data_IF_897138628167
#
_entry.id   IF_897138628167
#
_cell.length_a   1.000
_cell.length_b   1.000
_cell.length_c   1.000
_cell.angle_alpha   90.00
_cell.angle_beta   90.00
_cell.angle_gamma   90.00
#
_symmetry.space_group_name_H-M   'P 1'
#
loop_
_entity.id
_entity.type
_entity.pdbx_description
1 polymer ?
#
# COMPACT_ATOMS: atom_id res chain seq x y z
N UNK A 1 25.85 -4.59 0.21
CA UNK A 1 24.76 -5.67 0.83
C UNK A 1 23.24 -5.79 -0.07
N UNK A 2 22.89 -7.03 -0.16
CA UNK A 2 22.00 -7.46 -0.61
C UNK A 2 20.78 -7.10 0.38
N UNK A 3 19.69 -6.95 0.24
CA UNK A 3 18.58 -7.02 1.09
C UNK A 3 18.26 -7.87 1.43
N UNK A 4 18.06 -8.65 2.96
CA UNK A 4 17.17 -9.73 3.02
C UNK A 4 15.65 -9.92 3.31
N UNK A 5 15.19 -8.69 2.81
CA UNK A 5 13.58 -8.32 2.48
C UNK A 5 13.53 -7.27 1.68
N UNK A 6 12.72 -6.91 0.56
CA UNK A 6 11.71 -6.23 -0.01
C UNK A 6 10.64 -6.06 0.55
N UNK A 7 10.10 -5.12 0.70
CA UNK A 7 8.91 -4.43 0.80
C UNK A 7 8.08 -3.67 -0.06
N UNK A 8 6.90 -3.38 -1.05
CA UNK A 8 6.54 -2.84 -1.57
C UNK A 8 4.90 -2.22 -1.15
N UNK A 9 4.93 -0.85 -1.07
CA UNK A 9 3.30 -0.74 -0.36
C UNK A 9 3.09 0.57 -1.26
N UNK A 10 2.17 0.15 -1.99
CA UNK A 10 1.19 0.91 -3.00
C UNK A 10 1.77 1.27 -4.37
N UNK A 11 2.75 0.24 -4.50
CA UNK A 11 3.79 0.50 -5.86
C UNK A 11 3.30 -0.39 -7.08
N UNK A 12 3.26 0.73 -8.00
CA UNK A 12 2.40 0.13 -9.18
C UNK A 12 3.98 -1.21 -9.72
N UNK A 13 3.11 -2.71 -10.11
CA UNK A 13 3.27 -3.21 -11.18
C UNK A 13 3.76 -3.53 -12.16
N UNK A 14 4.23 -3.93 -13.27
CA UNK A 14 3.76 -4.48 -14.90
C UNK A 14 2.65 -5.35 -14.88
N UNK A 15 2.01 -5.02 -15.70
CA UNK A 15 1.18 -6.34 -15.94
C UNK A 15 1.75 -7.20 -16.84
N UNK A 16 1.51 -8.24 -17.44
CA UNK A 16 1.59 -9.63 -18.21
C UNK A 16 2.08 -8.92 -19.42
N UNK A 17 1.79 -7.61 -20.19
CA UNK A 17 1.74 -7.38 -21.25
C UNK A 17 2.92 -6.24 -21.70
N UNK A 18 3.94 -5.76 -20.17
CA UNK A 18 4.90 -5.61 -19.78
C UNK A 18 4.33 -3.87 -19.61
N UNK A 19 3.35 -3.70 -19.03
CA UNK A 19 2.52 -2.16 -19.26
C UNK A 19 2.60 -1.80 -17.77
N UNK A 20 2.75 -0.67 -17.40
CA UNK A 20 2.59 0.36 -16.34
C UNK A 20 1.01 0.62 -16.19
N UNK A 21 0.25 0.21 -15.06
CA UNK A 21 -1.07 1.07 -15.14
C UNK A 21 -1.10 1.62 -13.92
N UNK A 22 -2.19 2.94 -14.19
CA UNK A 22 -2.51 3.11 -12.88
C UNK A 22 -3.93 2.11 -12.37
N UNK A 23 -4.59 3.00 -11.50
CA UNK A 23 -6.16 1.96 -11.02
C UNK A 23 -7.34 2.50 -11.82
N UNK A 24 -7.15 3.05 -13.29
CA UNK A 24 -8.30 3.04 -14.12
C UNK A 24 -7.55 2.45 -15.38
N UNK A 25 -6.48 1.68 -15.70
CA UNK A 25 -5.85 1.26 -16.78
C UNK A 25 -5.22 1.94 -17.63
N UNK A 26 -5.09 3.42 -16.95
CA UNK A 26 -4.14 4.23 -17.86
C UNK A 26 -3.11 3.64 -18.35
N UNK A 27 -2.09 3.59 -19.38
CA UNK A 27 -0.68 3.48 -19.25
C UNK A 27 0.13 4.82 -18.90
N UNK A 28 1.33 4.40 -17.75
CA UNK A 28 1.78 5.35 -16.87
C UNK A 28 3.29 5.02 -17.27
N UNK A 29 4.07 4.18 -17.76
CA UNK A 29 4.74 3.27 -18.05
C UNK A 29 5.89 4.54 -18.45
N UNK A 30 5.74 5.50 -18.84
CA UNK A 30 6.72 7.02 -19.10
C UNK A 30 6.95 7.40 -18.10
N UNK A 31 6.39 7.34 -16.91
CA UNK A 31 6.48 8.16 -15.27
C UNK A 31 6.74 7.12 -14.40
N UNK A 32 6.77 5.85 -14.16
CA UNK A 32 7.16 4.74 -13.54
C UNK A 32 8.15 4.08 -14.05
N UNK A 33 8.97 4.25 -12.74
CA UNK A 33 10.58 3.59 -12.34
C UNK A 33 10.20 1.78 -12.21
N UNK A 34 10.71 1.09 -13.16
CA UNK A 34 10.51 -0.61 -13.42
C UNK A 34 11.26 -1.14 -12.20
N UNK A 35 11.02 -0.70 -11.26
CA UNK A 35 11.17 -1.47 -9.44
C UNK A 35 10.79 -2.70 -9.34
N UNK A 36 9.66 -2.87 -10.00
CA UNK A 36 9.17 -4.22 -9.86
C UNK A 36 10.08 -5.31 -10.49
N UNK A 37 11.11 -5.33 -10.79
CA UNK A 37 12.17 -6.18 -11.26
C UNK A 37 12.97 -6.77 -10.39
N UNK A 38 13.08 -5.95 -9.24
CA UNK A 38 13.82 -5.74 -8.20
C UNK A 38 13.06 -7.44 -7.51
N UNK A 39 12.24 -7.33 -7.79
CA UNK A 39 11.03 -8.64 -6.91
C UNK A 39 11.71 -10.16 -7.20
N UNK A 40 11.82 -9.98 -8.85
CA UNK A 40 12.12 -11.14 -9.44
C UNK A 40 13.31 -11.79 -8.72
N UNK A 41 14.52 -10.62 -8.23
CA UNK A 41 16.36 -11.06 -7.81
C UNK A 41 15.62 -11.68 -6.18
N UNK A 42 15.11 -10.93 -5.63
CA UNK A 42 14.92 -11.45 -4.38
C UNK A 42 13.56 -11.73 -3.93
N UNK A 43 13.77 -13.07 -3.07
CA UNK A 43 12.49 -14.24 -3.05
C UNK A 43 11.76 -13.69 -2.12
N UNK A 44 12.45 -13.19 -0.80
CA UNK A 44 11.79 -12.61 0.29
C UNK A 44 11.25 -11.33 0.24
N UNK A 45 10.23 -11.65 0.03
CA UNK A 45 9.22 -10.16 -0.01
C UNK A 45 7.89 -10.21 0.32
N UNK A 46 7.38 -8.78 0.49
CA UNK A 46 5.94 -8.52 0.88
C UNK A 46 5.69 -7.37 0.31
N UNK A 47 4.14 -7.41 -0.71
CA UNK A 47 3.63 -6.55 -1.37
C UNK A 47 2.32 -6.08 -0.52
N UNK A 48 1.97 -5.00 -0.46
CA UNK A 48 0.91 -4.47 0.04
C UNK A 48 0.39 -3.60 -0.54
N UNK A 49 -1.27 -3.72 -1.33
CA UNK A 49 -2.08 -3.20 -2.07
C UNK A 49 -3.10 -3.26 -2.02
N UNK A 50 -4.42 -2.76 -2.78
CA UNK A 50 -5.52 -2.36 -2.86
C UNK A 50 -6.36 -2.29 -4.15
N UNK A 51 -5.81 -2.40 -5.18
CA UNK A 51 -6.19 -2.07 -6.47
C UNK A 51 -6.19 -3.05 -7.03
N UNK A 52 -4.87 -3.11 -7.75
CA UNK A 52 -4.79 -4.85 -8.35
C UNK A 52 -3.17 -4.48 -9.33
N UNK A 53 -3.45 -3.30 -9.49
CA UNK A 53 -2.07 -2.98 -10.18
C UNK A 53 -0.82 -2.81 -9.42
N UNK A 54 -0.91 -2.88 -7.73
CA UNK A 54 0.28 -3.15 -7.19
C UNK A 54 1.12 -4.55 -7.64
N UNK A 55 2.67 -4.06 -6.88
CA UNK A 55 3.21 -5.05 -6.47
C UNK A 55 2.83 -6.47 -5.92
N UNK A 56 2.07 -7.53 -6.20
CA UNK A 56 2.61 -8.75 -5.22
C UNK A 56 1.04 -8.90 -5.84
N UNK A 57 0.13 -8.19 -6.09
CA UNK A 57 -1.08 -8.42 -7.00
C UNK A 57 -0.90 -9.34 -8.00
N UNK A 58 0.18 -9.77 -8.61
CA UNK A 58 0.22 -11.25 -9.81
C UNK A 58 -0.13 -12.68 -8.24
N UNK A 59 -0.39 -12.45 -7.59
CA UNK A 59 -0.47 -13.55 -6.14
C UNK A 59 -1.94 -14.18 -6.49
N UNK A 60 -2.99 -13.13 -6.60
CA UNK A 60 -4.29 -12.95 -6.96
C UNK A 60 -5.04 -12.14 -8.07
N UNK A 61 -3.94 -12.34 -9.10
CA UNK A 61 -4.58 -12.13 -10.31
C UNK A 61 -5.77 -12.30 -11.19
N UNK A 62 -6.15 -14.03 -10.79
CA UNK A 62 -7.06 -14.49 -11.35
C UNK A 62 -8.35 -14.03 -10.29
N UNK A 63 -8.33 -13.55 -9.30
CA UNK A 63 -9.32 -12.55 -8.71
C UNK A 63 -10.09 -11.55 -8.65
N UNK A 64 -8.78 -10.80 -9.32
CA UNK A 64 -8.51 -9.22 -10.00
C UNK A 64 -9.43 -9.03 -10.76
N UNK A 65 -8.97 -10.09 -11.78
CA UNK A 65 -9.94 -9.87 -13.65
C UNK A 65 -11.21 -10.57 -13.17
N UNK A 66 -11.44 -11.09 -12.18
CA UNK A 66 -13.20 -11.27 -12.06
C UNK A 66 -13.76 -10.34 -11.77
N UNK A 67 -13.58 -9.30 -10.61
CA UNK A 67 -14.07 -8.08 -10.20
C UNK A 67 -14.40 -7.51 -11.76
N UNK A 68 -15.31 -6.45 -11.30
CA UNK A 68 -15.45 -5.30 -12.13
C UNK A 68 -15.30 -4.31 -11.34
N UNK A 69 -14.72 -3.96 -10.20
CA UNK A 69 -14.39 -3.03 -9.50
C UNK A 69 -12.86 -2.66 -9.66
N UNK A 70 -12.28 -3.42 -9.77
CA UNK A 70 -10.42 -3.52 -9.85
C UNK A 70 -10.20 -3.31 -11.37
N UNK A 71 -8.77 -3.14 -11.14
CA UNK A 71 -8.27 -3.20 -12.90
C UNK A 71 -8.38 -4.52 -13.73
N UNK A 72 -8.75 -4.54 -14.94
CA UNK A 72 -8.44 -5.41 -15.57
C UNK A 72 -7.53 -6.23 -16.17
N UNK A 73 -6.04 -5.02 -15.92
CA UNK A 73 -4.75 -5.41 -16.02
C UNK A 73 -3.84 -5.59 -15.01
N UNK A 74 -4.02 -6.80 -13.99
CA UNK A 74 -3.27 -6.98 -12.60
C UNK A 74 -2.13 -6.43 -13.03
N UNK A 75 -1.54 -6.61 -12.02
CA UNK A 75 -0.02 -6.64 -11.67
C UNK A 75 0.63 -8.01 -11.87
N UNK A 76 1.69 -8.20 -12.86
CA UNK A 76 2.10 -9.87 -13.08
C UNK A 76 3.13 -10.49 -11.18
N UNK A 77 3.71 -8.94 -11.05
CA UNK A 77 4.48 -9.38 -9.69
C UNK A 77 4.06 -10.22 -8.85
N UNK A 78 4.88 -11.27 -8.42
CA UNK A 78 4.64 -11.88 -7.26
C UNK A 78 5.23 -11.96 -6.41
N UNK A 79 4.71 -11.74 -4.68
CA UNK A 79 5.83 -11.80 -3.74
C UNK A 79 5.48 -12.91 -2.81
N UNK A 80 6.51 -12.92 -1.83
CA UNK A 80 6.39 -14.53 -0.64
C UNK A 80 4.93 -14.12 0.15
N UNK A 81 4.99 -12.73 0.31
CA UNK A 81 3.62 -12.52 1.18
C UNK A 81 2.72 -11.21 0.82
N UNK A 82 1.50 -11.30 0.65
CA UNK A 82 0.70 -10.45 0.29
C UNK A 82 0.40 -10.05 1.43
N UNK A 83 -0.36 -8.91 1.80
CA UNK A 83 -1.14 -7.93 2.07
C UNK A 83 -2.26 -7.45 1.47
N UNK A 84 -3.48 -7.60 1.40
CA UNK A 84 -4.51 -7.23 0.87
C UNK A 84 -5.24 -6.07 1.94
N UNK A 85 -5.64 -4.90 1.98
CA UNK A 85 -6.48 -3.94 2.59
C UNK A 85 -7.14 -3.10 1.63
N UNK A 86 -8.18 -2.61 1.90
CA UNK A 86 -8.89 -1.29 1.28
C UNK A 86 -7.99 -0.35 1.08
N UNK A 87 -7.10 0.00 1.78
CA UNK A 87 -6.01 1.35 2.12
C UNK A 87 -5.21 0.84 1.98
N UNK A 88 -4.00 0.81 1.44
CA UNK A 88 -2.56 0.15 1.11
C UNK A 88 -2.16 0.65 2.59
N UNK A 89 -2.15 1.82 3.16
CA UNK A 89 -1.40 2.34 4.47
C UNK A 89 -1.97 1.71 5.78
N UNK A 90 -3.17 1.42 5.38
CA UNK A 90 -3.76 0.42 6.59
C UNK A 90 -3.16 -0.62 7.11
N UNK A 91 -3.39 -1.39 5.55
CA UNK A 91 -1.65 -2.76 5.47
C UNK A 91 -0.57 -2.95 6.08
N UNK A 92 0.01 -1.77 5.68
CA UNK A 92 1.55 -0.92 6.31
C UNK A 92 1.33 -0.94 7.51
N UNK A 93 0.01 0.03 8.37
CA UNK A 93 0.29 -0.20 10.03
C UNK A 93 -0.10 -1.62 10.34
N UNK A 94 -0.60 -2.56 9.90
CA UNK A 94 -1.26 -3.97 9.97
C UNK A 94 0.18 -4.51 10.25
N UNK A 95 0.98 -4.53 9.12
CA UNK A 95 2.81 -5.03 9.32
C UNK A 95 3.42 -4.07 10.65
N UNK A 96 3.40 -3.18 10.58
CA UNK A 96 4.00 -2.29 11.70
C UNK A 96 3.55 -2.78 13.21
N UNK A 97 1.95 -3.03 13.64
CA UNK A 97 1.37 -3.67 14.70
C UNK A 97 2.24 -4.65 14.42
N UNK A 98 1.81 -6.05 13.75
CA UNK A 98 2.40 -6.91 14.05
C UNK A 98 4.21 -7.23 14.62
N UNK A 99 4.98 -5.82 13.85
CA UNK A 99 6.38 -6.13 14.03
C UNK A 99 6.46 -5.43 15.53
N UNK A 100 5.40 -4.36 15.86
CA UNK A 100 5.42 -3.91 17.39
C UNK A 100 5.56 -5.06 18.13
N UNK A 101 4.39 -6.00 17.90
CA UNK A 101 4.21 -7.03 18.73
C UNK A 101 5.61 -7.67 18.93
N UNK A 102 6.19 -7.92 18.17
CA UNK A 102 7.42 -9.06 18.30
C UNK A 102 8.49 -8.33 18.51
N UNK A 103 8.85 -6.82 18.28
CA UNK A 103 9.57 -5.87 18.61
C UNK A 103 9.46 -5.90 20.60
N UNK A 104 8.32 -5.67 21.08
CA UNK A 104 8.07 -5.88 22.35
C UNK A 104 7.78 -4.28 22.77
N UNK A 105 7.47 -3.53 21.48
CA UNK A 105 7.33 -2.07 21.65
C UNK A 105 6.74 -1.17 20.68
N UNK A 106 5.34 -0.46 20.94
CA UNK A 106 4.61 0.37 19.36
C UNK A 106 5.12 0.78 18.90
N UNK A 107 5.40 0.56 17.38
CA UNK A 107 6.12 1.22 16.46
C UNK A 107 5.33 1.99 15.42
N UNK A 108 4.21 2.25 15.63
CA UNK A 108 2.82 2.75 14.89
C UNK A 108 3.25 4.27 15.26
N UNK A 109 3.10 5.45 14.39
CA UNK A 109 2.74 6.74 14.48
C UNK A 109 1.43 6.58 15.38
N UNK A 110 1.60 8.10 16.23
CA UNK A 110 0.36 8.89 16.72
C UNK A 110 -0.57 8.56 15.67
N UNK A 111 -1.91 9.17 16.14
CA UNK A 111 -2.52 9.33 14.86
C UNK A 111 -2.77 10.88 14.52
N UNK A 112 -2.23 11.93 15.61
CA UNK A 112 -1.89 13.10 15.59
C UNK A 112 -0.63 13.86 14.95
N UNK A 113 0.70 12.72 14.88
CA UNK A 113 1.76 12.88 13.72
C UNK A 113 1.09 12.67 12.85
N UNK A 114 0.27 11.61 12.08
CA UNK A 114 -0.05 10.89 10.78
C UNK A 114 -0.99 12.11 9.79
N UNK A 115 -2.14 12.83 11.08
CA UNK A 115 -2.91 13.43 10.46
C UNK A 115 -2.13 14.93 9.99
N UNK A 116 -1.22 15.54 11.00
CA UNK A 116 0.03 16.56 10.71
C UNK A 116 0.97 16.18 9.47
N UNK A 117 1.20 14.78 8.80
CA UNK A 117 1.90 14.65 7.69
C UNK A 117 0.89 14.25 6.61
N UNK A 118 -0.54 14.37 6.64
CA UNK A 118 -1.11 14.42 5.66
C UNK A 118 -1.63 15.91 5.19
N UNK A 119 -1.66 16.81 6.15
CA UNK A 119 -2.14 18.01 5.93
C UNK A 119 -0.81 18.80 5.06
N UNK A 120 0.82 18.40 5.90
CA UNK A 120 1.40 18.53 5.32
C UNK A 120 1.87 18.57 3.74
N UNK A 121 1.57 17.54 3.34
CA UNK A 121 1.41 16.97 1.89
C UNK A 121 0.76 17.18 1.06
N UNK A 122 -0.36 17.49 1.72
CA UNK A 122 -1.57 18.79 0.88
C UNK A 122 -1.45 19.66 0.73
N UNK A 123 -0.86 20.75 1.81
CA UNK A 123 -0.28 21.87 1.63
C UNK A 123 0.96 21.97 0.63
N UNK A 124 1.66 21.20 0.69
CA UNK A 124 2.76 21.33 -0.53
C UNK A 124 2.64 20.66 -1.31
N UNK A 125 0.98 20.32 -2.28
CA UNK A 125 0.58 20.17 -3.44
C UNK A 125 0.55 18.77 -3.46
N UNK A 126 0.50 17.73 -2.69
CA UNK A 126 -0.24 16.58 -2.84
C UNK A 126 -1.95 16.64 -3.01
N UNK A 127 -2.33 15.73 -3.53
CA UNK A 127 -3.78 15.26 -4.06
C UNK A 127 -4.49 14.06 -3.19
N UNK A 128 -5.38 13.43 -3.08
CA UNK A 128 -6.64 12.58 -3.49
C UNK A 128 -6.12 12.03 -4.40
N UNK A 129 -5.75 10.37 -4.43
CA UNK A 129 -5.52 9.78 -5.46
C UNK A 129 -6.93 9.17 -6.08
N UNK A 130 -7.92 8.95 -5.49
CA UNK A 130 -9.38 8.67 -5.91
C UNK A 130 -10.28 10.24 -6.67
N UNK A 131 -10.23 11.42 -5.94
CA UNK A 131 -10.75 12.55 -6.72
C UNK A 131 -9.88 13.70 -7.54
N UNK A 132 -8.86 13.26 -6.71
CA UNK A 132 -7.67 14.53 -7.32
C UNK A 132 -7.42 15.57 -7.15
N UNK A 133 -8.25 16.35 -5.87
CA UNK A 133 -8.54 16.99 -5.50
C UNK A 133 -7.40 17.55 -3.91
N UNK A 134 -6.92 18.12 -3.80
CA UNK A 134 -5.73 19.26 -2.62
C UNK A 134 -6.94 19.24 -1.59
N UNK A 135 -7.15 17.92 -0.99
CA UNK A 135 -8.06 17.37 0.17
C UNK A 135 -7.51 17.14 1.15
N UNK A 136 -7.40 16.67 2.69
CA UNK A 136 -7.65 16.02 3.66
C UNK A 136 -7.59 14.94 3.53
N UNK A 137 -7.52 13.50 2.72
CA UNK A 137 -7.72 12.71 2.39
C UNK A 137 -6.72 11.39 1.80
N UNK A 138 -7.38 10.22 2.08
CA UNK A 138 -6.48 9.47 1.47
C UNK A 138 -6.94 8.14 1.10
N UNK A 139 -6.84 8.05 -0.30
CA UNK A 139 -8.12 6.97 -1.50
C UNK A 139 -9.53 7.19 -0.77
N UNK A 140 -9.94 8.73 -1.03
CA UNK A 140 -10.96 8.84 -1.32
C UNK A 140 -11.92 8.86 0.68
N UNK A 141 -11.30 8.46 1.77
CA UNK A 141 -11.47 8.50 2.92
C UNK A 141 -11.11 9.94 3.72
N UNK A 142 -11.76 10.48 4.24
CA UNK A 142 -12.19 11.70 5.20
C UNK A 142 -11.08 11.82 6.28
N UNK A 143 -10.38 12.54 6.79
CA UNK A 143 -8.96 12.71 7.91
C UNK A 143 -9.34 11.95 8.63
N UNK A 144 -10.48 11.82 9.36
CA UNK A 144 -11.17 11.25 10.31
C UNK A 144 -11.28 9.84 10.05
N UNK A 145 -11.78 9.44 9.34
CA UNK A 145 -12.24 7.84 8.82
C UNK A 145 -10.62 7.28 8.59
N UNK A 146 -9.91 7.69 7.70
CA UNK A 146 -8.93 7.19 7.83
C UNK A 146 -7.99 6.55 8.59
N UNK A 147 -7.90 8.09 9.82
CA UNK A 147 -7.46 7.68 11.07
C UNK A 147 -7.34 6.61 12.30
N UNK A 148 -9.40 6.96 11.84
CA UNK A 148 -9.81 5.79 12.84
C UNK A 148 -8.90 4.14 12.58
N UNK A 149 -8.53 4.20 11.39
CA UNK A 149 -7.86 2.59 11.38
C UNK A 149 -6.54 2.57 12.54
N UNK A 150 -5.87 3.41 12.47
CA UNK A 150 -4.55 3.86 12.61
C UNK A 150 -4.71 3.83 14.28
N UNK A 151 -5.79 4.37 15.05
CA UNK A 151 -5.97 4.63 16.09
C UNK A 151 -6.48 3.13 16.77
N UNK A 152 -6.85 2.46 16.58
CA UNK A 152 -7.85 0.96 16.26
C UNK A 152 -6.48 0.09 16.45
N UNK A 153 -4.97 0.11 15.20
CA UNK A 153 -4.20 -0.78 15.53
C UNK A 153 -2.89 -0.41 16.72
N UNK A 154 -3.43 1.15 17.25
CA UNK A 154 -2.27 1.99 18.39
C UNK A 154 -2.86 1.00 19.51
N UNK A 155 -4.41 1.38 19.63
CA UNK A 155 -4.59 0.41 21.34
C UNK A 155 -4.75 -1.05 20.91
N UNK A 156 -5.08 -1.87 20.03
CA UNK A 156 -4.91 -3.33 20.11
C UNK A 156 -3.15 -3.66 20.33
N UNK A 157 -2.80 -2.81 19.67
CA UNK A 157 -1.07 -3.32 20.01
C UNK A 157 -0.82 -3.01 21.46
N UNK A 158 -1.16 -1.89 21.92
CA UNK A 158 -0.69 -1.55 23.42
C UNK A 158 -1.41 -2.29 24.34
N UNK A 159 -2.39 -2.92 23.91
CA UNK A 159 -3.02 -3.98 24.88
C UNK A 159 -2.71 -5.29 24.94
N UNK A 160 -1.70 -5.28 23.91
CA UNK A 160 -1.05 -6.87 23.43
C UNK A 160 0.26 -6.78 24.16
N UNK A 161 0.90 -5.17 24.31
CA UNK A 161 2.01 -5.66 24.96
C UNK A 161 2.50 -5.62 26.24
N UNK A 162 0.90 -5.50 26.57
CA UNK A 162 0.62 -5.43 28.25
C UNK A 162 -0.35 -6.11 29.07
#
# INVERSE_FOLDING_TARGET
>A
KSPSLLISVERCGASEDGIYRNMRDVDISNYTAKIDTLFDLFPTSIGIGDGGNEIGLGNVAKWVTKSQELVQFPARTKVTKLILSSVSNWGAYGLVAALSLKAGINLLPNTTEEAQLIKHMVNSGAVDGISGEAAYRVDGFELGEYLWALDKLNEITDIRLH
#
